data_IF_074846300350
#
_entry.id   IF_074846300350
#
_cell.length_a   1.000
_cell.length_b   1.000
_cell.length_c   1.000
_cell.angle_alpha   90.00
_cell.angle_beta   90.00
_cell.angle_gamma   90.00
#
_symmetry.space_group_name_H-M   'P 1'
#
loop_
_entity.id
_entity.type
_entity.pdbx_description
1 polymer ?
#
# COMPACT_ATOMS: atom_id res chain seq x y z
N UNK A 1 -28.74 18.11 -40.01
CA UNK A 1 -27.92 18.14 -38.73
C UNK A 1 -28.54 17.81 -37.44
N UNK A 2 -29.49 17.03 -37.34
CA UNK A 2 -29.86 16.47 -35.74
C UNK A 2 -29.08 15.17 -35.98
N UNK A 3 -28.87 14.28 -36.74
CA UNK A 3 -28.54 12.75 -36.86
C UNK A 3 -27.23 12.79 -36.51
N UNK A 4 -26.28 13.66 -37.20
CA UNK A 4 -24.63 13.77 -36.92
C UNK A 4 -24.55 14.11 -35.47
N UNK A 5 -25.50 15.27 -34.75
CA UNK A 5 -24.90 15.57 -33.11
C UNK A 5 -25.72 14.23 -32.31
N UNK A 6 -26.53 13.29 -32.68
CA UNK A 6 -26.93 12.34 -32.40
C UNK A 6 -25.42 11.01 -32.33
N UNK A 7 -24.80 10.84 -33.28
CA UNK A 7 -23.86 10.27 -33.87
C UNK A 7 -22.73 10.38 -32.47
N UNK A 8 -22.58 12.00 -32.33
CA UNK A 8 -21.47 12.55 -31.85
C UNK A 8 -21.42 12.73 -29.96
N UNK A 9 -22.87 12.33 -29.63
CA UNK A 9 -23.47 11.95 -28.41
C UNK A 9 -23.10 10.54 -27.99
N UNK A 10 -23.27 10.00 -29.11
CA UNK A 10 -23.00 8.21 -28.58
C UNK A 10 -21.57 8.00 -28.94
N UNK A 11 -20.88 8.26 -29.46
CA UNK A 11 -19.70 7.92 -29.33
C UNK A 11 -18.77 8.71 -28.52
N UNK A 12 -19.09 10.21 -27.78
CA UNK A 12 -18.74 10.49 -26.38
C UNK A 12 -19.13 9.70 -25.32
N UNK A 13 -20.15 8.72 -24.88
CA UNK A 13 -20.32 8.17 -24.03
C UNK A 13 -20.12 6.82 -24.22
N UNK A 14 -19.48 6.28 -25.33
CA UNK A 14 -18.56 5.14 -25.53
C UNK A 14 -17.07 4.92 -24.90
N UNK A 15 -16.60 6.27 -24.92
CA UNK A 15 -14.69 6.33 -24.35
C UNK A 15 -14.57 6.50 -22.87
N UNK A 16 -15.80 6.75 -22.14
CA UNK A 16 -15.22 7.27 -20.81
C UNK A 16 -15.55 6.20 -19.58
N UNK A 17 -15.87 5.16 -20.09
CA UNK A 17 -15.74 3.62 -19.35
C UNK A 17 -14.65 2.90 -19.13
N UNK A 18 -13.41 3.42 -18.75
CA UNK A 18 -12.24 2.73 -18.25
C UNK A 18 -13.00 2.16 -16.90
N UNK A 19 -13.42 1.44 -16.85
CA UNK A 19 -13.22 0.87 -15.11
C UNK A 19 -12.29 0.66 -14.60
N UNK A 20 -11.58 1.44 -13.98
CA UNK A 20 -10.57 0.67 -13.10
C UNK A 20 -11.18 -0.58 -12.14
N UNK A 21 -10.13 -1.72 -12.93
CA UNK A 21 -10.30 -3.12 -12.59
C UNK A 21 -9.00 -3.17 -11.27
N UNK A 22 -9.18 -3.71 -9.98
CA UNK A 22 -8.37 -4.01 -9.40
C UNK A 22 -7.45 -5.30 -9.90
N UNK A 23 -6.22 -5.33 -9.55
CA UNK A 23 -5.28 -6.34 -9.38
C UNK A 23 -5.84 -7.92 -8.80
N UNK A 24 -5.57 -9.24 -9.96
CA UNK A 24 -6.00 -10.25 -9.23
C UNK A 24 -5.25 -10.25 -8.11
N UNK A 25 -6.22 -11.38 -6.88
CA UNK A 25 -5.59 -11.07 -5.64
C UNK A 25 -4.54 -12.61 -5.86
N UNK A 26 -3.53 -11.87 -4.85
CA UNK A 26 -2.03 -13.12 -5.11
C UNK A 26 -2.00 -14.51 -4.32
N UNK A 27 -2.04 -15.34 -4.72
CA UNK A 27 -2.31 -16.70 -4.43
C UNK A 27 -0.98 -16.95 -3.04
N UNK A 28 -1.31 -17.11 -2.07
CA UNK A 28 -0.69 -17.78 -0.76
C UNK A 28 -0.48 -19.10 -0.26
N UNK A 29 0.96 -18.96 -0.14
CA UNK A 29 0.98 -20.79 -0.10
C UNK A 29 0.99 -20.76 2.09
N UNK A 30 0.33 -21.30 2.57
CA UNK A 30 -0.19 -21.17 3.93
C UNK A 30 0.96 -21.73 4.85
N UNK A 31 1.53 -20.86 5.50
CA UNK A 31 2.29 -21.47 6.44
C UNK A 31 2.17 -22.51 7.29
N UNK A 32 3.32 -23.51 7.52
CA UNK A 32 2.91 -24.28 8.37
C UNK A 32 3.30 -24.08 9.79
N UNK A 33 3.56 -23.20 10.11
CA UNK A 33 3.71 -22.37 11.76
C UNK A 33 2.98 -21.20 11.38
N UNK A 34 3.01 -20.40 13.02
CA UNK A 34 2.32 -18.92 13.14
C UNK A 34 3.52 -18.85 12.83
N UNK A 35 3.74 -17.23 12.56
CA UNK A 35 5.04 -16.32 12.09
C UNK A 35 4.41 -15.23 12.81
N UNK A 36 6.09 -15.09 13.75
CA UNK A 36 6.05 -14.35 14.70
C UNK A 36 6.36 -12.92 14.60
N UNK A 37 5.91 -11.91 14.55
CA UNK A 37 5.86 -10.35 13.78
C UNK A 37 7.71 -9.57 14.05
N UNK A 38 7.67 -10.24 15.33
CA UNK A 38 9.09 -9.31 15.78
C UNK A 38 10.44 -10.48 15.85
N UNK A 39 10.05 -11.63 15.81
CA UNK A 39 11.14 -12.49 15.25
C UNK A 39 11.28 -12.60 13.86
N UNK A 40 10.14 -12.56 12.99
CA UNK A 40 10.72 -13.06 11.74
C UNK A 40 10.20 -11.85 10.29
N UNK A 41 9.11 -10.91 10.46
CA UNK A 41 8.31 -9.55 10.09
C UNK A 41 9.35 -8.61 10.13
N UNK A 42 9.26 -7.86 11.28
CA UNK A 42 10.49 -6.81 11.81
C UNK A 42 11.87 -6.77 10.88
N UNK A 43 12.52 -8.01 11.26
CA UNK A 43 14.04 -7.61 10.61
C UNK A 43 13.94 -7.46 9.13
N UNK A 44 12.79 -8.45 8.76
CA UNK A 44 12.36 -7.58 6.95
C UNK A 44 12.36 -6.70 6.74
N UNK A 45 11.00 -6.33 7.52
CA UNK A 45 10.71 -4.88 7.12
C UNK A 45 11.83 -3.83 7.47
N UNK A 46 12.50 -3.71 8.68
CA UNK A 46 13.59 -3.41 8.74
C UNK A 46 14.47 -2.87 7.96
N UNK A 47 14.73 -3.97 7.20
CA UNK A 47 16.15 -3.93 6.17
C UNK A 47 15.75 -4.17 4.28
N UNK A 48 14.35 -4.00 4.40
CA UNK A 48 13.56 -3.96 2.85
C UNK A 48 12.92 -3.00 2.77
N UNK A 49 12.55 -2.29 3.62
CA UNK A 49 11.22 -1.14 3.82
C UNK A 49 11.24 0.46 4.37
N UNK A 50 12.08 0.21 5.57
CA UNK A 50 12.25 1.13 6.76
C UNK A 50 12.80 2.04 6.20
N UNK A 51 14.20 1.66 5.08
CA UNK A 51 15.01 3.04 4.00
C UNK A 51 13.90 4.13 3.64
N UNK A 52 12.81 3.73 3.54
CA UNK A 52 11.60 4.62 2.69
C UNK A 52 10.83 4.93 3.81
N UNK A 53 10.20 3.90 4.63
CA UNK A 53 9.39 4.06 4.92
C UNK A 53 9.44 4.06 6.86
N UNK A 54 9.99 4.51 7.20
CA UNK A 54 10.92 4.65 8.71
C UNK A 54 10.24 6.07 9.66
N UNK A 55 9.75 7.52 9.28
CA UNK A 55 9.11 8.31 9.32
C UNK A 55 7.80 9.44 9.25
N UNK A 56 7.40 10.18 9.33
CA UNK A 56 6.43 10.84 9.33
C UNK A 56 6.11 11.33 8.13
N UNK A 57 7.42 12.03 7.06
CA UNK A 57 7.85 12.49 5.54
C UNK A 57 7.63 10.69 4.61
N UNK A 58 7.42 9.88 5.19
CA UNK A 58 7.32 8.55 4.32
C UNK A 58 5.94 8.78 3.37
N UNK A 59 6.44 8.31 1.87
CA UNK A 59 5.23 7.83 1.31
C UNK A 59 4.17 7.60 1.64
N UNK A 60 2.86 8.06 1.29
CA UNK A 60 2.14 8.22 1.64
C UNK A 60 1.82 8.18 3.72
N UNK A 61 2.42 8.51 4.29
CA UNK A 61 2.66 8.78 5.93
C UNK A 61 3.20 7.36 6.12
N UNK A 62 3.01 5.92 5.59
CA UNK A 62 2.76 4.87 5.82
C UNK A 62 4.11 4.35 6.65
N UNK A 63 4.95 3.91 8.14
CA UNK A 63 5.71 3.66 8.46
C UNK A 63 5.63 1.91 9.12
N UNK A 64 6.79 1.44 9.12
CA UNK A 64 6.56 0.14 8.75
C UNK A 64 7.92 0.02 9.44
N UNK A 65 8.55 0.74 10.44
CA UNK A 65 9.95 0.87 11.59
C UNK A 65 9.05 0.10 12.83
N UNK A 66 7.62 0.05 12.87
CA UNK A 66 7.16 -0.25 14.30
C UNK A 66 5.68 -1.03 13.94
N UNK A 67 5.12 -1.76 14.70
CA UNK A 67 3.97 -2.70 14.29
C UNK A 67 2.73 -1.23 14.37
N UNK A 68 2.44 -0.48 14.98
CA UNK A 68 2.05 0.75 15.36
C UNK A 68 1.74 1.35 14.16
N UNK A 69 3.48 1.69 13.77
CA UNK A 69 3.08 2.72 12.59
C UNK A 69 2.28 2.01 11.08
N UNK A 70 2.50 0.22 11.08
CA UNK A 70 1.75 0.13 10.06
C UNK A 70 0.52 -0.18 10.31
N UNK A 71 -0.06 -0.78 12.06
CA UNK A 71 -1.17 -1.01 11.92
C UNK A 71 -2.24 0.73 12.09
N UNK A 72 -1.49 1.89 11.81
CA UNK A 72 -1.74 2.88 11.68
C UNK A 72 -2.46 2.97 10.17
N UNK A 73 -1.43 2.82 9.57
CA UNK A 73 -2.20 2.28 7.92
C UNK A 73 -1.18 3.56 6.99
N UNK A 74 -1.62 4.06 5.58
CA UNK A 74 -1.55 4.40 5.27
C UNK A 74 -2.37 5.91 5.10
N UNK A 75 -1.96 7.20 4.83
CA UNK A 75 -2.87 7.90 4.33
C UNK A 75 -2.52 8.82 2.80
N UNK A 76 -3.69 9.47 2.32
CA UNK A 76 -3.62 10.34 1.08
C UNK A 76 -3.27 11.72 1.44
N UNK A 77 -3.53 11.95 2.62
CA UNK A 77 -2.73 13.43 3.07
C UNK A 77 -1.50 13.76 2.75
N UNK A 78 -1.16 15.05 1.91
CA UNK A 78 0.16 14.89 1.49
C UNK A 78 1.12 16.01 2.40
N UNK A 79 2.14 15.07 3.32
CA UNK A 79 2.93 16.04 4.20
C UNK A 79 3.62 18.03 3.72
N UNK A 80 3.87 17.24 2.41
CA UNK A 80 4.69 18.13 1.72
C UNK A 80 3.16 18.87 0.76
N UNK A 81 2.61 20.11 1.37
CA UNK A 81 1.46 20.68 0.12
C UNK A 81 2.08 22.52 0.51
N UNK A 82 2.52 22.96 -0.90
CA UNK A 82 2.65 24.14 -0.91
C UNK A 82 1.65 25.30 -1.04
N UNK A 83 0.71 24.77 -1.16
CA UNK A 83 -0.99 25.63 -1.04
C UNK A 83 -0.95 25.55 0.04
N UNK A 84 -0.57 24.70 1.46
CA UNK A 84 -1.26 24.93 2.90
C UNK A 84 -0.96 25.97 2.99
N UNK A 85 -2.05 27.21 3.56
CA UNK A 85 -1.93 28.41 4.45
C UNK A 85 -1.56 28.07 5.98
N UNK A 86 -2.67 26.45 6.58
CA UNK A 86 -2.06 26.53 8.16
C UNK A 86 -1.37 25.58 8.07
N UNK A 87 -1.30 24.92 9.57
CA UNK A 87 -0.01 23.99 10.17
C UNK A 87 -1.47 22.76 9.84
N UNK A 88 -0.70 21.51 9.05
CA UNK A 88 -1.58 19.87 9.43
C UNK A 88 -1.45 20.10 11.05
N UNK A 89 -2.62 18.99 11.30
CA UNK A 89 -2.57 18.29 12.30
C UNK A 89 -1.77 17.15 12.36
N UNK A 90 -0.45 16.90 13.76
CA UNK A 90 0.17 15.93 13.61
C UNK A 90 -1.07 14.28 13.57
N UNK A 91 0.03 13.46 13.60
CA UNK A 91 -0.27 11.92 13.70
C UNK A 91 1.20 11.21 14.13
N UNK A 92 1.57 11.68 15.16
CA UNK A 92 2.55 10.69 16.21
C UNK A 92 2.05 9.66 16.49
N UNK A 93 2.21 8.50 16.84
CA UNK A 93 2.02 7.93 17.21
C UNK A 93 2.17 7.40 18.66
N UNK A 94 0.67 7.26 19.32
CA UNK A 94 0.27 7.37 21.14
C UNK A 94 -0.31 8.65 21.29
N UNK A 95 0.46 9.59 21.12
CA UNK A 95 0.09 10.84 21.08
C UNK A 95 -1.40 11.87 20.38
N UNK A 96 -1.86 11.51 18.89
CA UNK A 96 -2.19 11.84 18.35
C UNK A 96 -3.54 11.32 17.95
N UNK A 97 -3.26 9.84 18.60
CA UNK A 97 -4.17 8.61 18.15
C UNK A 97 -3.49 7.60 19.08
N UNK A 98 -4.29 6.73 19.53
CA UNK A 98 -3.67 5.67 20.57
C UNK A 98 -4.55 4.38 20.07
N UNK A 99 -5.78 3.95 19.40
CA UNK A 99 -6.20 3.13 18.79
C UNK A 99 -6.60 2.96 17.27
N UNK A 100 -6.90 1.93 16.26
CA UNK A 100 -6.47 1.64 15.20
C UNK A 100 -8.02 2.41 14.51
N UNK A 101 -8.91 2.42 15.39
CA UNK A 101 -10.12 3.33 14.84
C UNK A 101 -9.93 4.84 14.73
N UNK A 102 -9.00 5.31 15.98
CA UNK A 102 -8.98 6.58 15.93
C UNK A 102 -8.12 7.12 14.83
N UNK A 103 -7.62 6.12 14.12
CA UNK A 103 -6.08 6.51 13.17
C UNK A 103 -7.45 6.35 11.94
N UNK A 104 -8.31 5.41 11.80
CA UNK A 104 -9.29 5.73 10.65
C UNK A 104 -10.13 6.82 10.69
N UNK A 105 -10.78 7.22 11.71
CA UNK A 105 -11.18 8.76 11.59
C UNK A 105 -10.31 9.91 11.46
N UNK A 106 -9.12 9.48 11.17
CA UNK A 106 -7.71 10.61 11.39
C UNK A 106 -7.58 10.44 9.35
N UNK A 107 -8.64 9.07 8.64
CA UNK A 107 -8.35 9.40 7.37
C UNK A 107 -7.22 8.46 6.95
N UNK A 108 -6.89 7.31 7.99
CA UNK A 108 -5.80 6.63 7.80
C UNK A 108 -6.56 4.94 7.25
N UNK A 109 -5.99 4.63 6.36
CA UNK A 109 -6.23 3.42 5.98
C UNK A 109 -5.30 2.43 6.22
N UNK A 110 -6.07 1.00 5.73
CA UNK A 110 -4.95 -0.42 6.13
C UNK A 110 -4.27 -0.62 4.93
N UNK A 111 -3.25 -1.14 4.96
CA UNK A 111 -2.50 -1.50 3.92
C UNK A 111 -2.62 -3.10 4.00
N UNK A 112 -3.04 -4.08 5.05
CA UNK A 112 -2.70 -5.17 5.44
C UNK A 112 -3.79 -6.24 5.03
N UNK A 113 -4.94 -5.35 5.39
CA UNK A 113 -6.45 -6.23 5.25
C UNK A 113 -6.96 -7.15 3.74
N UNK A 114 -7.39 -8.08 3.98
CA UNK A 114 -7.56 -8.91 2.72
C UNK A 114 -9.16 -9.22 3.28
N UNK A 115 -9.86 -8.94 1.88
CA UNK A 115 -10.79 -9.54 1.67
C UNK A 115 -11.60 -10.51 0.85
N UNK A 116 -9.97 -11.16 0.13
CA UNK A 116 -10.73 -12.55 -0.76
C UNK A 116 -10.46 -13.75 0.32
N UNK A 117 -10.70 -14.82 -0.91
CA UNK A 117 -10.87 -15.72 0.01
C UNK A 117 -9.69 -16.30 0.67
N UNK A 118 -10.09 -17.69 1.41
CA UNK A 118 -8.81 -18.59 1.72
C UNK A 118 -8.01 -19.25 0.85
N UNK A 119 -6.29 -18.54 1.18
CA UNK A 119 -5.54 -18.45 0.38
C UNK A 119 -5.33 -17.46 -1.24
N UNK A 120 -5.74 -17.02 -0.95
CA UNK A 120 -5.38 -15.88 -1.83
C UNK A 120 -5.51 -14.23 -1.02
N UNK A 121 -4.66 -13.45 -1.46
CA UNK A 121 -5.16 -12.23 -0.13
C UNK A 121 -4.53 -10.88 -1.67
N UNK A 122 -5.76 -10.03 -1.19
CA UNK A 122 -5.43 -8.63 -2.07
C UNK A 122 -5.10 -7.42 -0.78
N UNK A 123 -4.68 -7.74 0.06
CA UNK A 123 -3.63 -6.36 0.47
C UNK A 123 -2.90 -5.41 -0.02
N UNK A 124 -2.88 -4.49 -0.51
CA UNK A 124 -2.79 -3.52 -0.94
C UNK A 124 -0.94 -3.69 -1.10
N UNK A 125 -0.51 -4.08 0.51
CA UNK A 125 0.77 -4.21 0.59
C UNK A 125 1.83 -5.61 -0.45
N UNK A 126 0.44 -7.09 -0.20
CA UNK A 126 1.07 -7.88 -1.06
C UNK A 126 0.85 -7.29 -2.02
N UNK A 127 0.17 -6.84 -2.75
CA UNK A 127 -0.15 -6.53 -4.21
C UNK A 127 1.13 -5.22 -5.06
N UNK A 128 1.48 -4.81 -4.16
CA UNK A 128 2.32 -4.02 -4.30
C UNK A 128 4.17 -5.03 -4.71
N UNK A 129 4.09 -5.84 -3.39
CA UNK A 129 5.11 -6.89 -3.28
C UNK A 129 5.29 -7.43 -4.90
N UNK A 130 3.82 -8.40 -5.04
CA UNK A 130 3.44 -9.17 -6.14
C UNK A 130 4.20 -8.50 -7.50
N UNK A 131 3.43 -6.92 -7.45
CA UNK A 131 3.60 -6.44 -9.07
C UNK A 131 5.36 -6.40 -8.94
N UNK A 132 5.95 -6.18 -8.12
CA UNK A 132 7.63 -6.39 -8.04
C UNK A 132 8.24 -7.06 -8.21
N UNK A 133 7.93 -8.88 -8.15
CA UNK A 133 8.09 -9.84 -8.17
C UNK A 133 7.93 -10.42 -9.91
N UNK A 134 6.91 -9.27 -10.32
CA UNK A 134 6.59 -9.94 -12.09
C UNK A 134 7.24 -8.87 -12.54
N UNK A 135 7.52 -7.77 -12.47
CA UNK A 135 8.18 -6.67 -12.74
C UNK A 135 9.39 -6.43 -12.16
N UNK A 136 10.19 -6.86 -12.39
CA UNK A 136 11.35 -6.87 -11.56
C UNK A 136 12.41 -5.23 -11.56
N UNK A 137 12.59 -4.82 -13.06
CA UNK A 137 13.11 -3.86 -13.67
C UNK A 137 12.54 -2.35 -13.11
N UNK A 138 13.67 -1.75 -12.38
CA UNK A 138 13.50 -0.50 -12.31
C UNK A 138 13.99 0.31 -12.99
N UNK A 139 12.89 0.80 -13.72
CA UNK A 139 13.57 1.87 -15.78
C UNK A 139 11.80 3.43 -15.16
N UNK A 140 13.01 4.35 -15.68
CA UNK A 140 12.19 5.76 -15.20
C UNK A 140 12.68 6.98 -14.71
N UNK A 141 12.53 7.75 -15.05
CA UNK A 141 12.62 8.83 -14.31
C UNK A 141 12.37 9.04 -12.69
N UNK A 142 13.28 9.21 -11.73
CA UNK A 142 13.11 9.00 -10.21
C UNK A 142 13.08 10.64 -9.82
N UNK A 143 11.75 10.74 -9.30
CA UNK A 143 11.45 12.08 -9.04
C UNK A 143 10.76 12.15 -8.10
N UNK A 144 12.09 12.21 -6.42
CA UNK A 144 11.26 12.49 -5.32
C UNK A 144 10.67 13.74 -5.20
N UNK A 145 10.54 14.50 -5.68
CA UNK A 145 9.30 15.62 -5.64
C UNK A 145 8.41 15.54 -6.37
N UNK A 146 7.90 14.83 -7.25
CA UNK A 146 6.98 14.42 -7.88
C UNK A 146 5.17 14.90 -7.28
N UNK A 147 4.76 16.22 -7.72
CA UNK A 147 3.22 16.85 -6.91
C UNK A 147 2.36 15.49 -6.85
N UNK A 148 2.43 14.46 -7.58
CA UNK A 148 1.36 13.71 -7.41
C UNK A 148 1.60 12.24 -6.70
N UNK A 149 1.34 12.54 -5.68
CA UNK A 149 1.28 11.51 -4.47
C UNK A 149 -0.09 10.44 -4.61
N UNK A 150 0.53 9.21 -5.46
CA UNK A 150 -0.75 8.40 -5.61
C UNK A 150 -0.93 7.41 -4.43
N UNK A 151 -1.81 7.69 -3.52
CA UNK A 151 -1.88 6.89 -2.41
C UNK A 151 -3.30 6.00 -2.65
N UNK A 152 -3.21 5.21 -2.74
CA UNK A 152 -3.96 4.33 -3.11
C UNK A 152 -4.39 3.45 -1.63
N UNK A 153 -5.71 3.42 -1.64
CA UNK A 153 -6.51 3.37 -0.71
C UNK A 153 -7.78 1.54 -0.94
N UNK A 154 -7.69 1.76 -1.99
CA UNK A 154 -8.26 0.01 -2.70
C UNK A 154 -7.64 -0.38 -3.81
N UNK A 155 -8.45 -1.41 -4.40
CA UNK A 155 -8.48 -2.18 -5.24
C UNK A 155 -7.88 -1.47 -6.86
N UNK A 156 -9.10 -0.93 -6.86
CA UNK A 156 -9.70 0.12 -8.35
C UNK A 156 -8.77 1.29 -7.94
N UNK A 157 -8.02 1.92 -7.56
CA UNK A 157 -6.99 2.74 -7.85
C UNK A 157 -5.71 2.07 -7.36
N UNK A 158 -5.42 0.92 -7.18
CA UNK A 158 -4.13 0.40 -6.89
C UNK A 158 -3.94 -0.37 -8.75
N UNK A 159 -4.74 -0.58 -9.02
CA UNK A 159 -4.72 -1.34 -10.20
C UNK A 159 -4.73 0.14 -11.44
N UNK A 160 -5.60 1.29 -11.23
CA UNK A 160 -5.02 2.46 -12.00
C UNK A 160 -3.72 2.86 -11.63
N UNK A 161 -3.46 2.77 -10.71
CA UNK A 161 -2.08 3.31 -10.55
C UNK A 161 -0.78 2.20 -11.38
N UNK A 162 -1.04 1.06 -10.84
CA UNK A 162 -0.14 0.31 -11.77
C UNK A 162 -0.22 0.09 -13.03
N UNK A 163 -1.64 0.45 -13.23
CA UNK A 163 -1.54 0.37 -15.19
C UNK A 163 -1.27 2.03 -15.85
N UNK A 164 -1.40 2.77 -15.28
CA UNK A 164 -0.45 3.95 -15.39
C UNK A 164 1.43 4.06 -14.86
N UNK A 165 1.81 2.71 -14.14
CA UNK A 165 3.27 2.93 -13.68
C UNK A 165 3.46 1.63 -13.40
N UNK A 166 3.48 0.71 -14.66
CA UNK A 166 4.01 -0.40 -14.85
C UNK A 166 5.58 -1.18 -13.81
N UNK A 167 6.00 -0.22 -13.83
CA UNK A 167 7.55 -0.39 -12.76
C UNK A 167 7.63 0.45 -11.37
N UNK A 168 6.47 0.33 -11.02
CA UNK A 168 6.33 1.23 -9.68
C UNK A 168 5.52 0.14 -8.66
N UNK A 169 6.00 -1.03 -8.96
CA UNK A 169 6.22 -2.16 -7.51
C UNK A 169 7.28 -1.81 -6.60
N UNK A 170 6.71 -2.40 -5.25
CA UNK A 170 7.54 -2.13 -4.19
C UNK A 170 8.57 -3.23 -3.60
N UNK A 171 9.73 -3.00 -3.53
CA UNK A 171 10.11 -1.87 -3.17
C UNK A 171 10.80 -0.94 -4.71
N UNK A 172 10.28 0.11 -4.03
CA UNK A 172 10.32 1.14 -5.79
C UNK A 172 11.96 1.23 -6.06
N UNK A 173 12.23 1.19 -7.07
CA UNK A 173 13.83 1.90 -7.14
C UNK A 173 14.81 0.39 -6.65
N UNK A 174 14.30 -0.43 -5.87
CA UNK A 174 15.55 -1.57 -5.93
C UNK A 174 14.96 -3.20 -6.09
N UNK A 175 15.85 -3.92 -6.45
CA UNK A 175 15.38 -5.50 -6.67
C UNK A 175 13.84 -5.80 -6.01
N UNK A 176 13.38 -6.65 -6.87
CA UNK A 176 12.36 -7.61 -5.76
C UNK A 176 12.65 -8.10 -4.42
N UNK A 177 11.71 -8.81 -3.78
CA UNK A 177 12.47 -9.32 -2.06
C UNK A 177 12.76 -10.78 -2.98
N UNK A 178 13.43 -11.74 -2.31
CA UNK A 178 14.24 -13.12 -2.20
C UNK A 178 12.60 -13.68 -2.29
N UNK A 179 12.64 -14.80 -3.09
CA UNK A 179 11.65 -15.53 -2.66
C UNK A 179 10.82 -15.81 -1.30
N UNK A 180 12.19 -16.44 -0.42
CA UNK A 180 11.62 -16.66 1.31
C UNK A 180 10.94 -15.42 1.60
N UNK A 181 11.90 -14.35 1.57
CA UNK A 181 11.04 -13.38 2.29
C UNK A 181 9.80 -12.95 1.87
N UNK A 182 9.43 -13.00 0.43
CA UNK A 182 8.08 -12.81 0.38
C UNK A 182 7.03 -13.68 0.77
N UNK A 183 7.41 -15.05 0.21
CA UNK A 183 6.84 -15.94 0.89
C UNK A 183 6.71 -16.13 2.75
N UNK A 184 7.56 -15.36 3.37
CA UNK A 184 7.37 -14.88 4.55
C UNK A 184 6.25 -13.80 4.45
N UNK A 185 6.15 -12.50 4.24
CA UNK A 185 5.25 -11.37 3.96
C UNK A 185 3.81 -12.33 4.04
N UNK A 186 4.09 -12.51 3.00
CA UNK A 186 2.69 -13.25 2.09
C UNK A 186 2.20 -14.04 3.37
N UNK A 187 2.35 -15.16 3.80
CA UNK A 187 2.50 -16.21 4.64
C UNK A 187 1.52 -15.46 5.98
N UNK A 188 2.41 -14.04 6.75
CA UNK A 188 2.13 -13.83 7.82
C UNK A 188 0.37 -13.02 7.60
N UNK A 189 0.43 -12.13 6.30
CA UNK A 189 -0.63 -11.40 5.64
C UNK A 189 -1.67 -12.41 5.56
N UNK A 190 -1.37 -13.69 5.37
CA UNK A 190 -2.87 -14.80 5.11
C UNK A 190 -3.14 -15.19 6.76
N UNK A 191 -2.32 -15.32 7.58
CA UNK A 191 -2.64 -15.18 8.69
C UNK A 191 -2.86 -13.91 9.97
N UNK A 192 -3.93 -12.99 8.87
CA UNK A 192 -4.19 -12.01 9.44
C UNK A 192 -2.88 -10.52 9.71
N UNK A 193 -2.02 -10.75 9.38
CA UNK A 193 -0.88 -9.63 9.32
C UNK A 193 -1.06 -9.45 11.34
N UNK A 194 -0.81 -10.37 11.87
CA UNK A 194 -1.13 -10.16 13.73
C UNK A 194 0.57 -9.47 13.83
N UNK A 195 0.06 -8.81 14.98
CA UNK A 195 1.43 -7.60 15.94
C UNK A 195 1.92 -8.74 16.77
N UNK A 196 2.54 -8.34 17.26
CA UNK A 196 3.51 -8.78 18.53
C UNK A 196 2.17 -9.11 19.71
N UNK A 197 2.05 -10.23 20.27
CA UNK A 197 1.56 -10.30 21.61
C UNK A 197 1.58 -9.54 22.71
N UNK A 198 0.83 -8.85 23.67
CA UNK A 198 1.05 -8.14 24.60
C UNK A 198 2.21 -8.61 25.79
N UNK A 199 2.88 -9.81 25.41
CA UNK A 199 3.31 -10.35 26.55
C UNK A 199 5.10 -10.24 26.22
N UNK A 200 5.60 -9.27 25.11
CA UNK A 200 6.97 -8.78 24.62
C UNK A 200 7.21 -7.87 24.29
N UNK A 201 6.56 -6.99 26.00
CA UNK A 201 7.29 -5.86 26.03
C UNK A 201 8.00 -5.80 27.32
N UNK A 202 8.73 -6.57 27.27
CA UNK A 202 10.14 -6.19 28.45
C UNK A 202 11.23 -6.09 27.81
#
# INVERSE_FOLDING_TARGET
>A
MSAIKLFLYAFLCALLTACAVPPPPVQVQMPDHPIDYLREIKPLLDNRCVVCHSCYNSPCQLKLSSYEGLDRGASKEAVYNADRLQTMDPTRLFFDARTTEEWRDKGFYTVTENTAEAGLNNSILLQLLAHKMEHPESSGEYQPEAQELTCADSGNELGSYLDKHPNRGMPFGFPPLKKEEFALIAGWLAQGGKGPTQTKHT
#
